data_IF_837609777597
#
_entry.id   IF_837609777597
#
_cell.length_a   1.000
_cell.length_b   1.000
_cell.length_c   1.000
_cell.angle_alpha   90.00
_cell.angle_beta   90.00
_cell.angle_gamma   90.00
#
_symmetry.space_group_name_H-M   'P 1'
#
loop_
_entity.id
_entity.type
_entity.pdbx_description
1 polymer ?
#
# COMPACT_ATOMS: atom_id res chain seq x y z
N UNK A 1 41.56 20.30 13.79
CA UNK A 1 41.08 20.09 11.99
C UNK A 1 42.07 21.10 11.44
N UNK A 2 42.54 20.36 10.55
CA UNK A 2 43.73 20.64 9.41
C UNK A 2 42.82 21.72 8.41
N UNK A 3 43.63 23.47 7.97
CA UNK A 3 43.09 24.02 7.46
C UNK A 3 43.01 23.43 6.33
N UNK A 4 43.89 22.91 5.76
CA UNK A 4 43.73 22.29 4.40
C UNK A 4 44.07 20.81 4.03
N UNK A 5 43.31 20.11 3.02
CA UNK A 5 43.64 18.74 2.51
C UNK A 5 43.81 18.55 1.55
N UNK A 6 44.78 18.34 0.39
CA UNK A 6 45.40 17.81 -0.62
C UNK A 6 44.40 16.57 -1.13
N UNK A 7 43.39 16.61 -1.88
CA UNK A 7 42.91 15.36 -2.30
C UNK A 7 43.02 15.19 -3.74
N UNK A 8 44.07 15.80 -3.90
CA UNK A 8 44.56 15.39 -5.39
C UNK A 8 44.90 14.11 -6.41
N UNK A 9 45.23 12.83 -4.79
CA UNK A 9 45.69 11.62 -5.38
C UNK A 9 44.20 11.06 -5.16
N UNK A 10 43.33 11.64 -4.83
CA UNK A 10 42.02 10.68 -4.19
C UNK A 10 40.95 10.56 -5.47
N UNK A 11 41.09 9.42 -5.47
CA UNK A 11 40.08 8.27 -6.60
C UNK A 11 38.41 8.11 -5.80
N UNK A 12 37.40 8.67 -6.74
CA UNK A 12 35.88 8.64 -6.34
C UNK A 12 35.50 7.26 -6.57
N UNK A 13 35.61 6.39 -5.40
CA UNK A 13 34.78 5.00 -5.18
C UNK A 13 33.81 4.61 -6.25
N UNK A 14 33.33 3.90 -6.09
CA UNK A 14 32.24 3.65 -7.03
C UNK A 14 30.57 4.33 -6.32
N UNK A 15 30.05 5.26 -7.37
CA UNK A 15 28.70 5.37 -6.59
C UNK A 15 27.85 4.37 -6.70
N UNK A 16 27.28 4.25 -5.67
CA UNK A 16 26.08 3.26 -5.72
C UNK A 16 24.74 3.44 -6.31
N UNK A 17 24.89 2.33 -6.46
CA UNK A 17 23.92 2.28 -8.17
C UNK A 17 22.48 2.65 -7.93
N UNK A 18 21.67 3.25 -8.37
CA UNK A 18 20.27 3.94 -8.41
C UNK A 18 19.54 2.95 -8.52
N UNK A 19 19.61 1.27 -8.21
CA UNK A 19 18.65 0.33 -8.55
C UNK A 19 17.64 0.85 -7.92
N UNK A 20 16.17 0.66 -8.98
CA UNK A 20 14.61 0.59 -8.36
C UNK A 20 14.42 2.33 -7.91
N UNK A 21 15.24 3.29 -8.90
CA UNK A 21 15.02 4.85 -8.27
C UNK A 21 14.97 5.51 -9.70
N UNK A 22 14.35 6.11 -9.98
CA UNK A 22 14.10 6.57 -11.48
C UNK A 22 14.25 8.54 -10.84
N UNK A 23 15.36 9.10 -11.54
CA UNK A 23 15.38 10.65 -11.53
C UNK A 23 14.23 11.26 -11.97
N UNK A 24 13.27 12.11 -11.97
CA UNK A 24 12.05 12.52 -11.97
C UNK A 24 12.55 14.18 -11.68
N UNK A 25 11.88 15.49 -12.14
CA UNK A 25 11.32 16.34 -12.33
C UNK A 25 9.88 16.67 -11.66
N UNK A 26 9.65 17.21 -10.47
CA UNK A 26 8.29 17.51 -9.75
C UNK A 26 8.40 18.60 -8.96
N UNK A 27 7.22 19.22 -8.98
CA UNK A 27 7.41 20.72 -8.51
C UNK A 27 6.81 20.16 -6.80
N UNK A 28 7.51 20.62 -5.86
CA UNK A 28 6.72 20.42 -4.70
C UNK A 28 6.83 21.48 -3.42
N UNK A 29 5.84 21.98 -2.84
CA UNK A 29 5.52 23.16 -2.04
C UNK A 29 6.94 22.90 -0.82
N UNK A 30 7.08 24.45 -0.64
CA UNK A 30 8.07 24.53 0.38
C UNK A 30 7.80 24.09 1.26
N UNK A 31 6.44 24.03 2.12
CA UNK A 31 6.04 23.27 3.31
C UNK A 31 6.08 21.93 3.14
N UNK A 32 6.41 21.63 2.17
CA UNK A 32 6.36 19.73 1.85
C UNK A 32 7.65 19.61 1.98
N UNK A 33 8.63 20.18 1.56
CA UNK A 33 10.13 19.74 1.65
C UNK A 33 10.70 20.23 2.99
N UNK A 34 10.56 21.24 3.93
CA UNK A 34 10.64 21.57 5.23
C UNK A 34 10.42 20.79 6.17
N UNK A 35 8.73 20.45 5.67
CA UNK A 35 8.32 19.01 7.12
C UNK A 35 8.81 17.28 6.66
N UNK A 36 9.36 17.90 5.42
CA UNK A 36 10.09 16.18 5.38
C UNK A 36 11.54 15.99 5.66
N UNK A 37 12.10 17.49 5.82
CA UNK A 37 13.43 17.57 6.42
C UNK A 37 13.42 17.49 7.55
N UNK A 38 12.89 17.93 8.53
CA UNK A 38 12.64 17.80 9.74
C UNK A 38 11.99 16.37 9.96
N UNK A 39 11.54 15.36 9.76
CA UNK A 39 11.23 14.45 9.85
C UNK A 39 12.33 13.74 9.54
N UNK A 40 13.12 13.41 8.64
CA UNK A 40 14.20 12.98 7.98
C UNK A 40 15.28 13.30 8.80
N UNK A 41 15.74 14.59 9.82
CA UNK A 41 16.47 15.02 10.52
C UNK A 41 16.55 14.19 11.69
N UNK A 42 15.43 13.88 12.05
CA UNK A 42 14.70 13.15 13.55
C UNK A 42 14.84 11.36 13.48
N UNK A 43 14.77 11.24 12.07
CA UNK A 43 15.02 9.67 11.69
C UNK A 43 16.03 9.63 11.31
N UNK A 44 17.15 10.30 11.00
CA UNK A 44 18.13 9.99 10.70
C UNK A 44 18.63 9.83 9.07
N UNK A 45 17.51 9.95 8.67
CA UNK A 45 17.85 9.39 7.02
C UNK A 45 17.90 10.72 5.84
N UNK A 46 17.73 10.91 4.53
CA UNK A 46 17.70 11.85 3.84
C UNK A 46 15.99 12.01 3.65
N UNK A 47 16.01 13.38 3.20
CA UNK A 47 14.57 13.74 3.16
C UNK A 47 13.82 13.07 1.88
N UNK A 48 14.51 12.68 1.04
CA UNK A 48 13.90 11.94 -0.45
C UNK A 48 13.28 10.68 -0.33
N UNK A 49 14.05 9.97 1.18
CA UNK A 49 13.91 8.53 1.39
C UNK A 49 12.33 8.86 2.26
N UNK A 50 12.50 9.58 2.99
CA UNK A 50 11.12 10.46 3.55
C UNK A 50 9.72 10.40 2.58
N UNK A 51 10.02 11.10 1.08
CA UNK A 51 8.95 11.85 0.62
C UNK A 51 8.88 10.29 -0.48
N UNK A 52 9.49 9.76 -0.72
CA UNK A 52 9.36 8.29 -1.24
C UNK A 52 8.48 7.18 -0.62
N UNK A 53 8.54 7.43 0.67
CA UNK A 53 8.14 6.45 1.59
C UNK A 53 6.52 6.50 1.92
N UNK A 54 5.97 7.85 2.06
CA UNK A 54 4.77 8.32 2.19
C UNK A 54 4.19 8.23 0.78
N UNK A 55 4.77 8.45 -0.36
CA UNK A 55 4.16 8.16 -1.72
C UNK A 55 3.73 6.40 -1.87
N UNK A 56 4.65 5.73 -1.30
CA UNK A 56 4.30 4.25 -1.67
C UNK A 56 3.20 3.87 -0.36
N UNK A 57 3.26 4.48 0.38
CA UNK A 57 1.93 4.16 1.41
C UNK A 57 1.04 4.96 0.98
N UNK A 58 1.05 5.55 0.27
CA UNK A 58 -0.50 6.42 0.09
C UNK A 58 -0.84 5.78 -1.14
N UNK A 59 0.18 5.11 -1.74
CA UNK A 59 -0.40 4.46 -3.28
C UNK A 59 -0.50 2.94 -3.12
N UNK A 60 0.00 2.06 -2.23
CA UNK A 60 -1.14 0.68 -1.72
C UNK A 60 -1.87 1.15 -1.14
N UNK A 61 -1.93 1.92 -0.27
CA UNK A 61 -3.58 2.17 0.18
C UNK A 61 -4.51 2.58 -1.07
N UNK A 62 -4.24 3.24 -1.91
CA UNK A 62 -5.09 2.79 -3.38
C UNK A 62 -5.45 2.20 -4.26
N UNK A 63 -4.86 1.33 -4.08
CA UNK A 63 -4.67 -0.35 -4.93
C UNK A 63 -5.40 -0.97 -3.89
N UNK A 64 -6.07 -1.60 -2.59
CA UNK A 64 -6.25 -2.25 -1.91
C UNK A 64 -8.14 -1.17 -2.25
N UNK A 65 -8.23 -0.38 -2.77
CA UNK A 65 -9.38 0.96 -3.08
C UNK A 65 -9.33 0.11 -4.64
N UNK A 66 -8.84 0.14 -5.12
CA UNK A 66 -8.57 0.35 -7.07
C UNK A 66 -9.08 -1.09 -7.32
N UNK A 67 -8.49 -2.21 -6.92
CA UNK A 67 -8.65 -4.00 -7.20
C UNK A 67 -10.38 -4.25 -6.71
N UNK A 68 -11.33 -3.47 -6.46
CA UNK A 68 -12.48 -4.02 -6.51
C UNK A 68 -13.07 -2.95 -7.95
N UNK A 69 -13.58 -3.57 -8.17
CA UNK A 69 -14.69 -2.83 -9.57
C UNK A 69 -15.81 -3.25 -8.49
N UNK A 70 -16.49 -2.11 -7.65
CA UNK A 70 -17.64 -1.80 -7.21
C UNK A 70 -19.41 -2.30 -8.26
N UNK A 71 -19.67 -3.64 -7.84
CA UNK A 71 -21.02 -3.84 -8.92
C UNK A 71 -21.56 -3.01 -8.63
N UNK A 72 -21.78 -2.01 -9.80
CA UNK A 72 -23.11 -1.19 -10.13
C UNK A 72 -24.30 -2.41 -10.63
N UNK A 73 -24.82 -2.92 -9.60
CA UNK A 73 -26.39 -3.24 -9.66
C UNK A 73 -26.58 -3.86 -8.21
N UNK A 74 -27.01 -2.42 -7.61
CA UNK A 74 -28.75 -2.67 -6.57
C UNK A 74 -28.70 -1.45 -5.56
N UNK A 75 -29.11 -0.33 -5.87
CA UNK A 75 -30.02 0.52 -5.40
C UNK A 75 -30.96 -0.24 -4.63
N UNK A 76 -30.71 -0.48 -3.34
CA UNK A 76 -31.58 -1.07 -1.98
C UNK A 76 -31.01 -1.74 -0.52
N UNK A 77 -29.79 -1.92 -1.17
CA UNK A 77 -28.99 -2.50 0.02
C UNK A 77 -28.23 -2.21 0.73
N UNK A 78 -27.76 -0.78 0.38
CA UNK A 78 -26.82 0.09 0.85
C UNK A 78 -27.92 0.68 2.28
N UNK A 79 -29.16 0.67 2.58
CA UNK A 79 -29.89 1.09 3.96
C UNK A 79 -29.28 0.23 5.11
N UNK A 80 -28.91 -0.98 4.90
CA UNK A 80 -28.71 -2.20 5.96
C UNK A 80 -27.48 -1.87 6.78
N UNK A 81 -26.33 -0.71 6.08
CA UNK A 81 -25.18 -1.29 7.36
C UNK A 81 -25.64 -0.14 8.50
N UNK A 82 -26.61 0.61 8.41
CA UNK A 82 -27.07 1.78 9.79
C UNK A 82 -27.90 1.68 10.91
N UNK A 83 -28.39 -0.09 10.97
CA UNK A 83 -29.09 -0.76 11.58
C UNK A 83 -28.11 -2.23 11.97
N UNK A 84 -27.18 -2.25 13.45
CA UNK A 84 -26.34 -3.35 13.08
C UNK A 84 -26.91 -4.44 12.91
N UNK A 85 -25.87 -5.53 12.41
CA UNK A 85 -26.10 -6.83 11.84
C UNK A 85 -26.89 -7.29 12.70
N UNK A 86 -28.27 -8.22 12.25
CA UNK A 86 -28.73 -8.97 13.02
C UNK A 86 -28.53 -10.78 13.06
N UNK A 87 -28.60 -10.78 14.34
CA UNK A 87 -27.17 -12.41 14.79
C UNK A 87 -28.20 -13.65 13.60
N UNK A 88 -29.35 -13.16 13.45
CA UNK A 88 -30.73 -14.13 12.17
C UNK A 88 -29.84 -14.26 10.62
N UNK A 89 -29.02 -12.63 10.93
CA UNK A 89 -28.60 -12.70 9.22
C UNK A 89 -27.26 -13.61 9.07
N UNK A 90 -26.16 -13.38 10.07
CA UNK A 90 -24.99 -13.96 10.25
C UNK A 90 -25.31 -15.63 10.26
N UNK A 91 -26.44 -16.40 11.09
CA UNK A 91 -26.64 -17.29 10.60
C UNK A 91 -27.29 -17.68 9.29
N UNK A 92 -28.09 -16.92 8.94
CA UNK A 92 -28.23 -17.24 7.46
C UNK A 92 -26.98 -17.46 6.40
N UNK A 93 -26.02 -16.62 6.74
CA UNK A 93 -25.19 -16.47 5.74
C UNK A 93 -23.74 -17.77 5.93
N UNK A 94 -23.90 -18.10 7.38
CA UNK A 94 -23.37 -19.31 7.63
C UNK A 94 -23.68 -20.73 7.25
N UNK A 95 -25.20 -20.80 7.11
CA UNK A 95 -25.84 -21.57 6.08
C UNK A 95 -25.33 -21.65 4.84
N UNK A 96 -25.14 -20.52 4.13
CA UNK A 96 -25.18 -20.48 2.59
C UNK A 96 -23.78 -20.97 2.75
N UNK A 97 -22.73 -20.32 3.52
CA UNK A 97 -21.32 -20.96 3.50
C UNK A 97 -21.37 -22.71 3.70
N UNK A 98 -21.83 -23.20 4.40
CA UNK A 98 -22.09 -24.79 4.91
C UNK A 98 -22.60 -25.54 3.30
N UNK A 99 -23.97 -24.53 3.02
CA UNK A 99 -24.16 -25.20 1.87
C UNK A 99 -23.55 -25.55 0.85
N UNK A 100 -22.97 -23.82 0.19
CA UNK A 100 -21.42 -24.16 -1.11
C UNK A 100 -20.82 -25.08 -0.65
N UNK A 101 -19.93 -25.47 0.38
CA UNK A 101 -18.92 -25.96 0.70
C UNK A 101 -19.30 -27.48 0.73
N UNK A 102 -21.09 -28.24 0.89
CA UNK A 102 -21.51 -29.27 0.74
C UNK A 102 -21.46 -29.65 -1.02
N UNK A 103 -21.46 -28.42 -1.77
CA UNK A 103 -21.83 -28.92 -3.55
C UNK A 103 -20.35 -28.89 -3.59
N UNK A 104 -19.66 -28.00 -3.37
CA UNK A 104 -18.05 -28.25 -3.70
C UNK A 104 -17.23 -29.91 -3.58
N UNK A 105 -17.74 -30.16 -2.34
CA UNK A 105 -17.31 -31.82 -1.52
C UNK A 105 -18.22 -32.67 -2.83
N UNK A 106 -19.22 -32.58 -2.96
CA UNK A 106 -20.11 -33.42 -4.12
C UNK A 106 -19.64 -33.38 -5.38
N UNK A 107 -19.12 -32.40 -6.14
CA UNK A 107 -18.80 -31.64 -7.52
C UNK A 107 -17.16 -32.28 -7.33
N UNK A 108 -16.63 -32.74 -6.19
CA UNK A 108 -15.35 -33.12 -5.87
C UNK A 108 -15.10 -34.64 -5.96
N UNK A 109 -16.31 -35.01 -4.95
CA UNK A 109 -16.38 -36.53 -4.74
C UNK A 109 -16.88 -37.34 -6.32
N UNK A 110 -17.72 -36.67 -7.20
CA UNK A 110 -18.17 -36.93 -8.73
C UNK A 110 -16.81 -36.97 -9.13
N UNK A 111 -15.70 -36.69 -9.01
CA UNK A 111 -14.50 -36.40 -9.95
C UNK A 111 -13.51 -37.17 -9.59
N UNK A 112 -13.87 -38.42 -9.16
CA UNK A 112 -13.13 -39.49 -8.83
C UNK A 112 -13.32 -40.97 -9.99
N UNK A 113 -12.60 -41.41 -10.48
CA UNK A 113 -13.20 -42.20 -11.69
C UNK A 113 -12.69 -43.72 -10.32
#
# INVERSE_FOLDING_TARGET
MKDQYDFSKGKRGAIASNKGKTRITIMLDDAVITAARERAQSAGMGYQTVINQLLRQALISQDIHSLAPAPKKRAKTLQVISHGISHSEVEALERQLIAVAGELNRVLAMSKP
#
